data_IF_384316698053
#
_entry.id   IF_384316698053
#
_cell.length_a   1.000
_cell.length_b   1.000
_cell.length_c   1.000
_cell.angle_alpha   90.00
_cell.angle_beta   90.00
_cell.angle_gamma   90.00
#
_symmetry.space_group_name_H-M   'P 1'
#
loop_
_entity.id
_entity.type
_entity.pdbx_description
1 polymer ?
#
# COMPACT_ATOMS: atom_id res chain seq x y z
N UNK A 1 10.53 17.54 -13.08
CA UNK A 1 9.36 18.65 -13.62
C UNK A 1 8.33 19.27 -12.86
N UNK A 2 7.97 20.21 -13.34
CA UNK A 2 7.13 21.16 -12.21
C UNK A 2 5.73 20.54 -12.45
N UNK A 3 5.14 20.84 -10.76
CA UNK A 3 3.76 21.03 -10.90
C UNK A 3 3.13 22.06 -11.18
N UNK A 4 2.23 22.04 -11.59
CA UNK A 4 1.79 22.84 -12.05
C UNK A 4 0.60 23.30 -10.32
N UNK A 5 0.88 24.85 -9.95
CA UNK A 5 0.46 25.55 -9.19
C UNK A 5 -1.44 24.80 -8.94
N UNK A 6 -1.47 24.31 -8.27
CA UNK A 6 -3.18 23.83 -7.89
C UNK A 6 -3.49 23.00 -8.33
N UNK A 7 -2.79 21.88 -9.68
CA UNK A 7 -2.95 21.02 -9.62
C UNK A 7 -2.69 19.71 -8.91
N UNK A 8 -3.09 18.72 -8.97
CA UNK A 8 -2.94 17.42 -8.15
C UNK A 8 -2.41 16.55 -8.71
N UNK A 9 -1.32 15.73 -8.40
CA UNK A 9 -0.48 14.57 -8.84
C UNK A 9 -1.10 13.76 -8.62
N UNK A 10 -1.27 12.35 -9.49
CA UNK A 10 -2.38 11.20 -9.33
C UNK A 10 -1.20 10.64 -8.06
N UNK A 11 -1.88 9.83 -7.11
CA UNK A 11 -1.33 9.36 -5.81
C UNK A 11 -0.33 8.22 -6.76
N UNK A 12 0.33 7.92 -5.81
CA UNK A 12 1.14 6.73 -6.07
C UNK A 12 0.91 5.84 -5.46
N UNK A 13 0.47 4.70 -6.05
CA UNK A 13 0.29 2.83 -5.16
C UNK A 13 1.65 2.35 -5.54
N UNK A 14 2.05 2.01 -4.47
CA UNK A 14 3.05 0.46 -4.85
C UNK A 14 2.17 -0.80 -4.24
N UNK A 15 1.96 -1.87 -5.20
CA UNK A 15 1.45 -3.13 -4.98
C UNK A 15 2.74 -4.07 -5.20
N UNK A 16 2.58 -4.86 -3.92
CA UNK A 16 3.10 -5.83 -3.33
C UNK A 16 2.81 -7.36 -3.62
N UNK A 17 3.05 -7.74 -4.79
CA UNK A 17 2.31 -9.20 -5.20
C UNK A 17 3.15 -10.21 -5.95
N UNK A 18 3.48 -11.69 -5.27
CA UNK A 18 4.03 -12.16 -6.06
C UNK A 18 3.63 -13.01 -6.90
N UNK A 19 1.76 -12.79 -7.05
CA UNK A 19 1.27 -13.59 -8.61
C UNK A 19 1.32 -12.33 -9.51
N UNK A 20 2.09 -13.56 -10.53
CA UNK A 20 1.90 -11.89 -11.96
C UNK A 20 0.87 -11.77 -11.98
N UNK A 21 -0.30 -12.56 -12.40
CA UNK A 21 -1.81 -12.15 -12.44
C UNK A 21 -2.19 -11.27 -12.10
N UNK A 22 -2.45 -11.53 -10.39
CA UNK A 22 -3.14 -10.68 -9.52
C UNK A 22 -2.10 -9.14 -9.37
N UNK A 23 -0.88 -8.95 -9.95
CA UNK A 23 -0.05 -8.17 -9.83
C UNK A 23 -0.75 -7.03 -10.86
N UNK A 24 -0.21 -7.43 -12.32
CA UNK A 24 -0.96 -7.04 -13.47
C UNK A 24 -2.71 -6.18 -13.58
N UNK A 25 -3.86 -7.65 -12.60
CA UNK A 25 -4.82 -6.92 -13.00
C UNK A 25 -4.86 -5.55 -11.98
N UNK A 26 -4.04 -5.93 -10.63
CA UNK A 26 -4.21 -4.29 -9.66
C UNK A 26 -3.78 -3.23 -10.02
N UNK A 27 -3.07 -3.80 -11.12
CA UNK A 27 -2.02 -2.51 -12.27
C UNK A 27 -3.18 -1.75 -12.36
N UNK A 28 -3.46 -2.17 -13.47
CA UNK A 28 -5.21 -2.08 -14.68
C UNK A 28 -5.59 -1.40 -13.72
N UNK A 29 -6.59 -2.26 -12.47
CA UNK A 29 -7.19 -1.58 -11.91
C UNK A 29 -7.28 -0.68 -11.36
N UNK A 30 -5.95 -0.25 -10.59
CA UNK A 30 -5.45 1.18 -9.51
C UNK A 30 -5.32 2.20 -10.61
N UNK A 31 -4.85 2.21 -11.95
CA UNK A 31 -4.45 3.03 -12.99
C UNK A 31 -6.13 3.66 -13.19
N UNK A 32 -6.87 2.50 -13.67
CA UNK A 32 -8.38 2.58 -14.46
C UNK A 32 -8.98 4.03 -13.00
N UNK A 33 -8.44 3.68 -11.96
CA UNK A 33 -9.07 3.94 -10.68
C UNK A 33 -8.26 5.79 -10.58
N UNK A 34 -7.54 6.21 -11.48
CA UNK A 34 -6.55 7.53 -11.23
C UNK A 34 -5.18 7.29 -10.27
N UNK A 35 -4.82 6.31 -9.99
CA UNK A 35 -3.42 6.20 -9.39
C UNK A 35 -2.53 6.39 -10.43
N UNK A 36 -1.05 6.37 -10.04
CA UNK A 36 -0.20 6.31 -10.75
C UNK A 36 0.52 4.84 -9.89
N UNK A 37 0.30 3.69 -10.12
CA UNK A 37 0.80 2.77 -9.88
C UNK A 37 1.96 2.08 -10.35
N UNK A 38 2.58 1.16 -9.28
CA UNK A 38 3.90 0.31 -9.64
C UNK A 38 3.73 -1.23 -8.63
N UNK A 39 4.71 -1.67 -9.23
CA UNK A 39 4.85 -3.14 -8.79
C UNK A 39 5.96 -3.80 -8.51
N UNK A 40 6.05 -4.55 -7.16
CA UNK A 40 7.12 -5.32 -6.65
C UNK A 40 6.79 -6.63 -6.64
N UNK A 41 7.40 -7.82 -6.91
CA UNK A 41 6.59 -9.32 -6.97
C UNK A 41 7.45 -9.93 -5.64
N UNK A 42 7.58 -9.15 -4.50
CA UNK A 42 7.62 -9.59 -3.12
C UNK A 42 8.30 -8.61 -2.46
N UNK A 43 8.35 -8.80 -0.98
CA UNK A 43 8.46 -8.36 0.13
C UNK A 43 10.30 -7.72 -0.19
N UNK A 44 11.22 -8.20 -0.30
CA UNK A 44 12.24 -7.81 -0.39
C UNK A 44 12.55 -6.28 -1.62
N UNK A 45 11.53 -6.63 -3.23
CA UNK A 45 12.03 -5.76 -3.83
C UNK A 45 11.04 -4.68 -3.40
N UNK A 46 9.52 -5.05 -3.16
CA UNK A 46 8.81 -3.98 -2.53
C UNK A 46 9.25 -3.26 -1.65
N UNK A 47 10.30 -3.50 -0.50
CA UNK A 47 10.94 -2.83 0.39
C UNK A 47 12.58 -1.66 -0.18
N UNK A 48 12.84 -2.11 -0.91
CA UNK A 48 13.52 -1.55 -1.70
C UNK A 48 12.86 -0.33 -2.78
N UNK A 49 12.01 -0.58 -3.76
CA UNK A 49 10.79 0.17 -4.09
C UNK A 49 10.47 1.27 -3.31
N UNK A 50 10.02 0.63 -1.83
CA UNK A 50 9.58 1.87 -1.15
C UNK A 50 10.48 2.88 -1.08
N UNK A 51 11.83 2.16 -0.47
CA UNK A 51 12.93 3.33 -0.05
C UNK A 51 13.00 4.19 -1.41
N UNK A 52 13.21 3.75 -2.46
CA UNK A 52 13.69 4.74 -3.92
C UNK A 52 12.42 5.50 -4.13
N UNK A 53 11.35 5.07 -4.46
CA UNK A 53 10.30 5.75 -4.75
C UNK A 53 9.39 6.59 -4.13
N UNK A 54 9.18 6.08 -2.66
CA UNK A 54 8.67 7.13 -1.56
C UNK A 54 7.14 7.22 -2.06
N UNK A 55 6.39 5.81 -2.88
CA UNK A 55 4.59 6.05 -2.29
C UNK A 55 4.36 6.58 -1.32
N UNK A 56 2.80 6.84 -1.90
CA UNK A 56 2.03 7.31 -1.25
C UNK A 56 1.59 6.41 -0.41
N UNK A 57 1.16 5.41 -0.63
CA UNK A 57 0.31 3.88 0.04
C UNK A 57 0.95 2.76 -0.55
N UNK A 58 0.83 1.70 0.33
CA UNK A 58 2.03 0.32 -0.33
C UNK A 58 0.15 -0.29 -0.08
N UNK A 59 -0.04 -1.36 -1.00
CA UNK A 59 -1.09 -2.50 -0.69
C UNK A 59 -0.37 -3.72 -1.16
N UNK A 60 0.02 -4.69 0.21
CA UNK A 60 0.76 -5.70 -0.09
C UNK A 60 -0.18 -6.68 -0.04
N UNK A 61 0.27 -8.12 -0.20
CA UNK A 61 -0.53 -9.58 0.22
C UNK A 61 0.32 -10.07 1.16
N UNK A 62 -0.31 -10.71 1.58
CA UNK A 62 0.73 -11.56 3.21
C UNK A 62 0.86 -12.40 2.69
N UNK A 63 0.35 -13.54 1.61
CA UNK A 63 1.39 -14.82 1.57
C UNK A 63 2.20 -14.66 0.25
N UNK A 64 3.28 -14.17 0.45
CA UNK A 64 4.46 -14.21 0.07
C UNK A 64 5.55 -15.62 0.11
N UNK A 65 5.88 -15.90 -1.02
CA UNK A 65 7.42 -17.05 -0.78
C UNK A 65 8.63 -16.96 -0.10
N UNK A 66 8.79 -15.69 -0.57
CA UNK A 66 10.48 -14.88 -0.15
C UNK A 66 10.29 -14.09 1.43
N UNK A 67 9.42 -14.87 2.10
CA UNK A 67 9.39 -13.63 3.02
C UNK A 67 7.85 -13.10 3.23
N UNK A 68 7.47 -13.90 4.46
CA UNK A 68 5.90 -13.47 4.42
C UNK A 68 5.25 -12.02 4.42
N UNK A 69 4.61 -11.40 4.57
CA UNK A 69 3.79 -10.25 4.19
C UNK A 69 4.22 -9.14 5.34
N UNK A 70 3.80 -10.14 6.68
CA UNK A 70 4.56 -9.64 8.14
C UNK A 70 5.88 -9.28 7.97
N UNK A 71 6.80 -9.93 7.30
CA UNK A 71 8.06 -9.23 7.59
C UNK A 71 8.13 -8.01 6.88
N UNK A 72 7.98 -8.37 5.61
CA UNK A 72 7.86 -6.92 4.99
C UNK A 72 6.92 -5.60 5.82
N UNK A 73 5.64 -5.89 6.35
CA UNK A 73 5.34 -4.75 6.82
C UNK A 73 5.93 -4.49 8.08
N UNK A 74 6.65 -5.32 8.71
CA UNK A 74 7.73 -4.93 10.14
C UNK A 74 8.78 -4.52 9.53
N UNK A 75 9.20 -4.56 8.25
CA UNK A 75 10.80 -4.09 8.16
C UNK A 75 10.38 -2.58 7.50
N UNK A 76 9.10 -2.04 6.56
CA UNK A 76 8.88 -1.11 6.66
C UNK A 76 8.05 -0.05 8.03
N UNK A 77 8.14 -0.60 8.99
CA UNK A 77 7.66 0.34 10.03
C UNK A 77 8.40 0.33 11.02
N UNK A 78 9.52 -0.21 10.84
CA UNK A 78 11.01 0.17 11.13
C UNK A 78 11.82 0.85 10.59
N UNK A 79 11.58 1.08 9.64
CA UNK A 79 12.78 1.78 8.81
C UNK A 79 12.03 3.25 8.83
N UNK A 80 12.93 4.10 9.01
CA UNK A 80 13.05 6.02 8.88
C UNK A 80 12.21 6.26 7.03
N UNK A 81 12.97 5.65 6.43
CA UNK A 81 12.78 6.24 5.11
C UNK A 81 11.05 5.53 4.44
N UNK A 82 10.57 4.76 5.72
CA UNK A 82 9.10 4.44 5.22
C UNK A 82 8.46 4.01 6.01
N UNK A 83 8.37 3.98 7.31
CA UNK A 83 7.36 4.19 8.14
C UNK A 83 6.33 4.91 8.02
N UNK A 84 6.46 6.43 7.68
CA UNK A 84 5.31 6.74 7.32
C UNK A 84 4.16 6.74 6.36
N UNK A 85 4.98 5.56 5.52
CA UNK A 85 3.72 5.29 4.58
C UNK A 85 2.73 4.39 4.42
N UNK A 86 1.48 4.36 4.93
CA UNK A 86 0.82 3.56 4.93
C UNK A 86 0.85 2.49 4.52
N UNK A 87 -0.17 1.46 4.82
CA UNK A 87 0.22 -0.19 4.06
C UNK A 87 -1.03 -0.59 4.30
N UNK A 88 -1.80 -1.01 3.42
CA UNK A 88 -3.12 -2.06 3.24
C UNK A 88 -2.91 -3.15 2.75
N UNK A 89 -3.38 -4.28 3.83
CA UNK A 89 -3.15 -5.50 3.41
C UNK A 89 -4.51 -6.49 2.58
N UNK A 90 -3.91 -6.91 1.54
CA UNK A 90 -5.55 -7.25 0.80
C UNK A 90 -4.96 -9.00 0.30
N UNK A 91 -5.79 -9.62 1.43
CA UNK A 91 -5.09 -11.11 1.52
C UNK A 91 -6.22 -12.00 1.13
N UNK A 92 -6.38 -13.15 0.52
CA UNK A 92 -7.27 -14.44 0.66
C UNK A 92 -7.50 -14.82 2.26
N UNK A 93 -5.86 -14.79 2.85
CA UNK A 93 -6.01 -15.46 4.00
C UNK A 93 -6.72 -14.73 5.10
N UNK A 94 -8.12 -14.49 5.42
CA UNK A 94 -8.47 -13.58 6.23
C UNK A 94 -9.60 -14.27 7.43
N UNK A 95 -8.51 -14.42 8.67
CA UNK A 95 -8.99 -15.08 9.79
C UNK A 95 -8.79 -13.88 10.75
N UNK A 96 -9.66 -13.62 11.89
CA UNK A 96 -9.87 -13.04 12.70
C UNK A 96 -8.12 -12.87 13.64
N UNK A 97 -7.70 -14.20 13.84
CA UNK A 97 -6.42 -13.35 14.07
C UNK A 97 -5.08 -12.76 13.38
N UNK A 98 -5.57 -12.87 11.74
CA UNK A 98 -4.96 -11.97 10.82
C UNK A 98 -5.00 -11.14 11.14
N UNK A 99 -6.13 -10.31 11.37
CA UNK A 99 -6.88 -8.86 11.16
C UNK A 99 -6.17 -8.31 12.63
N UNK A 100 -5.95 -9.10 13.47
CA UNK A 100 -6.38 -8.41 14.95
C UNK A 100 -4.47 -7.88 15.11
N UNK A 101 -3.57 -9.15 13.74
CA UNK A 101 -2.50 -8.86 14.15
C UNK A 101 -1.61 -7.58 13.21
N UNK A 102 -2.68 -7.58 12.04
CA UNK A 102 -2.61 -6.30 11.22
C UNK A 102 -2.91 -5.15 12.09
N UNK A 103 -3.50 -4.94 12.73
CA UNK A 103 -3.97 -3.88 13.71
C UNK A 103 -3.00 -3.20 14.76
N UNK A 104 -2.05 -4.90 15.04
CA UNK A 104 -0.91 -4.57 15.67
C UNK A 104 0.75 -4.26 15.32
N UNK A 105 0.29 -4.58 14.02
CA UNK A 105 1.39 -4.57 13.14
C UNK A 105 1.27 -3.06 12.64
N UNK A 106 0.22 -2.48 12.77
CA UNK A 106 0.39 -0.86 12.75
C UNK A 106 -0.19 -1.14 10.62
N UNK A 107 -1.39 -2.05 10.57
CA UNK A 107 -1.13 -1.83 9.02
C UNK A 107 -2.72 -0.62 9.05
N UNK A 108 -2.49 -0.09 7.88
CA UNK A 108 -3.74 1.34 7.98
C UNK A 108 -5.33 0.46 7.57
N UNK A 109 -5.02 -0.46 7.19
CA UNK A 109 -6.16 -1.50 6.61
C UNK A 109 -5.99 -2.54 5.82
N UNK A 110 -6.86 -3.57 6.02
CA UNK A 110 -7.25 -4.55 5.79
C UNK A 110 -8.28 -4.94 5.00
N UNK A 111 -8.37 -5.28 4.01
CA UNK A 111 -9.37 -6.26 2.82
C UNK A 111 -9.08 -7.61 2.95
N UNK A 112 -10.24 -8.37 2.75
CA UNK A 112 -9.95 -9.74 2.10
C UNK A 112 -10.18 -9.73 0.86
N UNK A 113 -9.62 -10.46 0.25
CA UNK A 113 -9.71 -11.00 -1.61
C UNK A 113 -11.12 -11.81 -1.36
N UNK A 114 -12.01 -11.50 -2.95
CA UNK A 114 -11.68 -11.04 -3.56
C UNK A 114 -12.14 -9.26 -3.11
N UNK A 115 -12.10 -8.16 -3.33
CA UNK A 115 -12.17 -7.22 -2.68
C UNK A 115 -12.45 -5.88 -3.91
N UNK A 116 -13.43 -5.52 -3.52
CA UNK A 116 -13.83 -4.31 -4.86
C UNK A 116 -13.33 -3.45 -5.10
N UNK A 117 -12.73 -3.05 -6.54
CA UNK A 117 -11.92 -1.96 -6.34
C UNK A 117 -12.46 -0.68 -6.48
N UNK A 118 -14.06 0.24 -6.06
CA UNK A 118 -14.11 1.06 -6.05
C UNK A 118 -13.92 1.25 -4.59
N UNK A 119 -14.58 0.24 -3.43
CA UNK A 119 -14.20 -0.30 -2.22
C UNK A 119 -11.93 0.58 -1.66
N UNK A 120 -11.73 -0.33 -2.31
CA UNK A 120 -10.27 -0.33 -2.27
C UNK A 120 -9.67 0.94 -2.60
N UNK A 121 -10.05 1.40 -3.88
CA UNK A 121 -9.74 2.87 -4.10
C UNK A 121 -10.08 3.87 -3.07
N UNK A 122 -11.26 4.04 -2.65
CA UNK A 122 -11.98 4.17 -1.72
C UNK A 122 -11.04 4.89 -0.63
N UNK A 123 -10.79 3.81 -0.15
CA UNK A 123 -9.58 3.28 0.97
C UNK A 123 -8.06 4.34 0.80
N UNK A 124 -8.19 3.91 -0.48
CA UNK A 124 -6.42 4.37 -0.55
C UNK A 124 -6.57 6.17 -0.80
N UNK A 125 -7.56 6.60 -1.35
CA UNK A 125 -7.73 7.77 -1.25
C UNK A 125 -7.50 8.98 -0.28
N UNK A 126 -8.43 8.20 1.10
CA UNK A 126 -8.77 8.30 2.11
C UNK A 126 -7.14 8.24 2.81
N UNK A 127 -6.52 8.00 2.78
CA UNK A 127 -5.13 7.08 3.63
C UNK A 127 -4.29 8.32 2.64
N UNK A 128 -4.30 8.60 1.42
CA UNK A 128 -3.53 9.39 0.89
C UNK A 128 -3.76 11.03 1.17
N UNK A 129 -5.02 11.17 1.22
CA UNK A 129 -5.73 12.65 2.10
C UNK A 129 -5.33 12.69 3.22
N UNK A 130 -5.88 12.03 4.54
CA UNK A 130 -5.21 11.86 5.44
C UNK A 130 -3.66 12.23 5.83
N UNK A 131 -2.66 11.47 4.99
CA UNK A 131 -0.99 11.55 5.33
C UNK A 131 -0.85 13.19 4.38
N UNK A 132 -1.43 13.61 3.67
CA UNK A 132 -1.34 15.04 2.89
C UNK A 132 -1.86 16.50 3.68
N UNK A 133 -2.83 15.70 4.53
CA UNK A 133 -3.00 17.16 5.55
C UNK A 133 -1.88 17.32 6.36
N UNK A 134 -1.96 18.64 6.33
CA UNK A 134 -1.06 19.45 7.57
C UNK A 134 -1.19 18.75 8.41
N UNK A 135 -0.19 18.52 9.35
CA UNK A 135 -0.48 18.66 10.78
C UNK A 135 -0.58 18.98 11.81
N UNK A 136 -0.88 19.92 11.53
CA UNK A 136 -1.73 21.19 12.71
C UNK A 136 -2.10 20.24 14.02
N UNK A 137 -2.68 19.55 13.75
CA UNK A 137 -2.83 18.65 14.48
C UNK A 137 -2.18 18.56 15.56
N UNK A 138 -1.10 18.37 15.17
CA UNK A 138 0.09 17.91 16.26
C UNK A 138 0.03 18.88 16.75
N UNK A 139 -0.80 19.47 17.14
CA UNK A 139 -0.92 19.78 18.36
C UNK A 139 -0.75 19.90 19.36
#
# INVERSE_FOLDING_TARGET
MDRIPGAQRSPVVLVVDDHEDTRHMSLIVLRSQGFSAMAAVGGEAGFVCACEQQPDVIVTDLAMPDGDGWEFVQRLASDARTKHIPVVMLTACGTEAVKQRARHEGVAAFFFKPCSPDVLAAELRRLVAARAEPHSQAV
#
